data_IF_628982221584
#
_entry.id   IF_628982221584
#
_cell.length_a   1.000
_cell.length_b   1.000
_cell.length_c   1.000
_cell.angle_alpha   90.00
_cell.angle_beta   90.00
_cell.angle_gamma   90.00
#
_symmetry.space_group_name_H-M   'P 1'
#
loop_
_entity.id
_entity.type
_entity.pdbx_description
1 polymer ?
#
# COMPACT_ATOMS: atom_id res chain seq x y z
N UNK A 1 -46.54 28.12 -19.20
CA UNK A 1 -46.26 27.98 -18.16
C UNK A 1 -46.16 26.60 -17.42
N UNK A 2 -47.83 26.19 -17.06
CA UNK A 2 -47.58 24.80 -16.79
C UNK A 2 -47.46 23.60 -17.24
N UNK A 3 -47.74 23.38 -18.73
CA UNK A 3 -46.62 22.42 -19.47
C UNK A 3 -45.32 22.74 -19.49
N UNK A 4 -44.55 23.60 -19.78
CA UNK A 4 -42.77 24.15 -20.12
C UNK A 4 -42.89 23.10 -18.20
N UNK A 5 -42.77 23.56 -17.06
CA UNK A 5 -43.25 22.66 -16.05
C UNK A 5 -42.56 21.54 -15.81
N UNK A 6 -44.03 20.95 -16.33
CA UNK A 6 -44.59 19.68 -16.70
C UNK A 6 -43.46 18.24 -17.59
N UNK A 7 -42.91 19.35 -18.19
CA UNK A 7 -41.76 18.76 -19.06
C UNK A 7 -40.21 19.13 -18.19
N UNK A 8 -39.95 20.24 -17.75
CA UNK A 8 -38.92 19.88 -16.95
C UNK A 8 -38.28 19.04 -16.10
N UNK A 9 -40.09 18.62 -15.23
CA UNK A 9 -39.75 18.06 -14.24
C UNK A 9 -40.11 16.33 -14.86
N UNK A 10 -40.41 16.23 -15.96
CA UNK A 10 -40.23 14.89 -16.61
C UNK A 10 -38.93 14.67 -17.32
N UNK A 11 -37.83 15.20 -17.47
CA UNK A 11 -36.89 15.51 -17.97
C UNK A 11 -35.90 15.35 -16.91
N UNK A 12 -35.99 15.83 -15.72
CA UNK A 12 -34.86 15.86 -14.40
C UNK A 12 -35.74 14.60 -13.73
N UNK A 13 -36.53 13.97 -14.25
CA UNK A 13 -36.94 12.55 -13.25
C UNK A 13 -36.44 11.73 -13.94
N UNK A 14 -36.58 11.52 -15.33
CA UNK A 14 -35.87 10.69 -16.51
C UNK A 14 -34.19 10.66 -16.29
N UNK A 15 -33.75 11.96 -16.70
CA UNK A 15 -32.59 12.22 -15.95
C UNK A 15 -32.06 11.46 -14.80
N UNK A 16 -32.41 11.91 -14.13
CA UNK A 16 -32.20 11.42 -12.58
C UNK A 16 -32.31 9.92 -12.75
N UNK A 17 -33.25 8.89 -12.90
CA UNK A 17 -33.30 7.86 -13.39
C UNK A 17 -32.86 7.05 -14.13
N UNK A 18 -32.02 7.90 -15.26
CA UNK A 18 -30.99 7.33 -15.90
C UNK A 18 -29.46 7.25 -15.43
N UNK A 19 -29.50 8.16 -14.60
CA UNK A 19 -28.13 8.52 -13.60
C UNK A 19 -28.22 7.64 -12.55
N UNK A 20 -29.19 7.03 -12.34
CA UNK A 20 -29.16 5.90 -11.28
C UNK A 20 -29.05 4.56 -11.63
N UNK A 21 -29.46 4.18 -12.87
CA UNK A 21 -29.10 3.47 -13.81
C UNK A 21 -28.24 2.96 -14.05
N UNK A 22 -27.34 4.29 -14.18
CA UNK A 22 -25.52 4.08 -15.10
C UNK A 22 -24.56 3.64 -13.11
N UNK A 23 -25.35 4.47 -12.16
CA UNK A 23 -24.40 3.94 -10.79
C UNK A 23 -24.70 2.29 -10.16
N UNK A 24 -25.98 1.80 -10.62
CA UNK A 24 -26.67 0.44 -9.95
C UNK A 24 -25.76 -0.37 -11.24
N UNK A 25 -26.14 -0.36 -12.42
CA UNK A 25 -25.26 -1.08 -13.36
C UNK A 25 -23.85 -0.93 -14.19
N UNK A 26 -23.64 0.62 -14.26
CA UNK A 26 -22.19 0.76 -15.20
C UNK A 26 -21.13 0.65 -14.32
N UNK A 27 -20.89 1.32 -13.26
CA UNK A 27 -19.81 1.06 -12.30
C UNK A 27 -19.32 0.19 -12.12
N UNK A 28 -20.64 -1.19 -11.30
CA UNK A 28 -20.25 -2.19 -10.98
C UNK A 28 -19.60 -3.47 -11.94
N UNK A 29 -19.78 -2.62 -13.30
CA UNK A 29 -19.23 -2.96 -14.73
C UNK A 29 -18.26 -2.83 -14.91
N UNK A 30 -17.58 -1.52 -14.79
CA UNK A 30 -16.48 -0.91 -14.90
C UNK A 30 -15.83 -1.12 -14.22
N UNK A 31 -15.79 -1.09 -12.98
CA UNK A 31 -14.91 -1.70 -11.77
C UNK A 31 -14.08 -3.25 -12.00
N UNK A 32 -15.58 -4.08 -12.56
CA UNK A 32 -14.90 -5.26 -12.79
C UNK A 32 -14.23 -5.39 -13.68
N UNK A 33 -13.99 -4.69 -14.79
CA UNK A 33 -13.83 -4.83 -16.31
C UNK A 33 -12.64 -3.93 -16.15
N UNK A 34 -11.97 -3.30 -15.12
CA UNK A 34 -10.21 -2.55 -14.75
C UNK A 34 -10.08 -3.56 -14.22
N UNK A 35 -10.39 -4.19 -13.13
CA UNK A 35 -9.66 -5.22 -12.35
C UNK A 35 -9.58 -6.58 -13.16
N UNK A 36 -9.80 -6.68 -13.99
CA UNK A 36 -9.43 -7.78 -14.92
C UNK A 36 -8.07 -7.44 -15.86
N UNK A 37 -8.43 -5.69 -16.24
CA UNK A 37 -7.28 -5.50 -17.32
C UNK A 37 -6.43 -5.36 -16.31
N UNK A 38 -6.48 -5.07 -14.91
CA UNK A 38 -4.55 -4.85 -13.89
C UNK A 38 -4.31 -6.46 -13.91
N UNK A 39 -5.12 -7.31 -13.25
CA UNK A 39 -5.23 -8.56 -13.73
C UNK A 39 -4.31 -9.51 -15.09
N UNK A 40 -4.67 -8.84 -15.97
CA UNK A 40 -3.83 -9.58 -17.49
C UNK A 40 -2.80 -8.67 -17.58
N UNK A 41 -2.89 -7.52 -17.39
CA UNK A 41 -1.28 -6.17 -17.64
C UNK A 41 -0.86 -6.99 -16.83
N UNK A 42 -0.37 -6.92 -15.38
CA UNK A 42 -0.21 -7.67 -13.90
C UNK A 42 0.48 -8.93 -14.00
N UNK A 43 -0.35 -9.67 -14.68
CA UNK A 43 -0.03 -11.28 -14.45
C UNK A 43 -0.25 -11.86 -12.89
N UNK A 44 -1.28 -11.38 -12.58
CA UNK A 44 -1.74 -11.63 -10.96
C UNK A 44 -2.57 -12.51 -10.88
N UNK A 45 -2.43 -13.61 -9.83
CA UNK A 45 -3.21 -14.52 -9.48
C UNK A 45 -5.22 -14.12 -9.33
N UNK A 46 -4.89 -13.57 -8.90
CA UNK A 46 -6.82 -12.92 -9.00
C UNK A 46 -6.97 -11.98 -9.04
N UNK A 47 -8.28 -11.30 -9.46
CA UNK A 47 -8.71 -10.23 -9.84
C UNK A 47 -8.70 -9.06 -9.01
N UNK A 48 -8.04 -7.96 -8.93
CA UNK A 48 -8.22 -6.75 -8.16
C UNK A 48 -9.36 -6.73 -7.69
N UNK A 49 -9.77 -6.49 -6.17
CA UNK A 49 -10.93 -5.46 -6.14
C UNK A 49 -10.89 -3.84 -6.82
N UNK A 50 -11.30 -3.29 -7.04
CA UNK A 50 -11.29 -1.97 -7.90
C UNK A 50 -13.01 -1.30 -7.44
N UNK A 51 -12.44 0.21 -6.79
CA UNK A 51 -13.90 0.84 -6.38
C UNK A 51 -13.51 2.00 -7.26
N UNK A 52 -14.44 2.44 -8.21
CA UNK A 52 -14.25 4.06 -8.70
C UNK A 52 -15.44 4.76 -8.23
N UNK A 53 -15.20 6.08 -7.10
CA UNK A 53 -15.99 6.89 -6.38
C UNK A 53 -16.15 7.90 -7.42
N UNK A 54 -17.44 8.52 -7.86
CA UNK A 54 -18.07 9.81 -8.63
C UNK A 54 -19.08 9.82 -9.01
N UNK A 55 -19.73 10.98 -8.63
CA UNK A 55 -21.35 11.10 -8.84
C UNK A 55 -21.63 12.09 -9.21
N UNK A 56 -22.70 11.96 -10.46
CA UNK A 56 -23.04 10.92 -10.93
C UNK A 56 -22.07 10.48 -11.62
N UNK A 57 -21.80 8.71 -11.38
CA UNK A 57 -20.69 8.22 -11.93
C UNK A 57 -20.17 8.57 -13.71
N UNK A 58 -21.51 8.11 -14.55
CA UNK A 58 -21.70 8.51 -15.67
C UNK A 58 -20.91 9.69 -16.21
N UNK A 59 -21.53 10.92 -15.80
CA UNK A 59 -21.18 11.73 -15.92
C UNK A 59 -19.49 12.37 -15.23
N UNK A 60 -19.46 11.46 -14.27
CA UNK A 60 -18.08 11.52 -13.93
C UNK A 60 -16.56 11.20 -14.90
N UNK A 61 -17.06 10.15 -15.14
CA UNK A 61 -16.63 9.55 -16.53
C UNK A 61 -16.58 10.05 -17.86
N UNK A 62 -17.78 10.67 -17.93
CA UNK A 62 -17.79 11.21 -19.12
C UNK A 62 -16.84 12.40 -19.58
N UNK A 63 -16.69 12.97 -18.42
CA UNK A 63 -15.79 14.37 -18.20
C UNK A 63 -14.28 13.82 -17.84
N UNK A 64 -13.98 12.71 -17.62
CA UNK A 64 -12.62 12.23 -17.51
C UNK A 64 -12.05 12.18 -16.19
N UNK A 65 -12.70 12.13 -15.24
CA UNK A 65 -12.95 12.33 -14.07
C UNK A 65 -13.18 11.38 -12.74
N UNK A 66 -12.88 11.52 -11.83
CA UNK A 66 -13.62 10.57 -10.22
C UNK A 66 -12.83 11.38 -9.25
N UNK A 67 -13.72 10.91 -8.35
CA UNK A 67 -13.60 11.80 -6.87
C UNK A 67 -12.19 10.88 -6.18
N UNK A 68 -12.48 9.69 -6.70
CA UNK A 68 -11.23 8.42 -5.92
C UNK A 68 -11.04 6.92 -7.04
N UNK A 69 -10.21 7.02 -6.83
CA UNK A 69 -10.17 5.30 -7.33
C UNK A 69 -9.21 4.45 -6.36
N UNK A 70 -9.52 3.36 -6.01
CA UNK A 70 -9.45 2.81 -5.31
C UNK A 70 -8.68 1.20 -6.25
N UNK A 71 -7.46 0.48 -5.73
CA UNK A 71 -7.36 -0.53 -6.42
C UNK A 71 -7.12 -1.77 -5.19
N UNK A 72 -7.52 -2.63 -4.75
CA UNK A 72 -6.82 -3.93 -3.64
C UNK A 72 -6.28 -5.11 -4.25
N UNK A 73 -5.74 -5.58 -3.63
CA UNK A 73 -4.85 -7.10 -4.57
C UNK A 73 -4.48 -7.74 -3.28
N UNK A 74 -4.96 -8.89 -2.96
CA UNK A 74 -4.46 -10.00 -1.99
C UNK A 74 -3.22 -11.08 -2.48
N UNK A 75 -2.81 -11.13 -1.79
CA UNK A 75 -1.40 -11.97 -2.30
C UNK A 75 -0.70 -11.46 -2.78
N UNK A 76 0.29 -10.45 -2.62
CA UNK A 76 1.13 -9.90 -3.90
C UNK A 76 2.51 -10.12 -3.48
N UNK A 77 3.13 -10.65 -4.90
CA UNK A 77 4.50 -10.81 -4.70
C UNK A 77 5.33 -9.50 -5.26
N UNK A 78 6.41 -9.41 -4.08
CA UNK A 78 7.28 -8.01 -4.53
C UNK A 78 8.59 -8.75 -4.38
N UNK A 79 9.64 -8.58 -5.00
CA UNK A 79 10.62 -9.62 -5.23
C UNK A 79 10.80 -10.44 -4.54
N UNK A 80 10.20 -11.47 -4.34
CA UNK A 80 9.94 -13.02 -3.54
C UNK A 80 9.05 -12.25 -2.25
N UNK A 81 9.12 -11.39 -1.64
CA UNK A 81 8.20 -11.11 -0.45
C UNK A 81 6.94 -10.96 -0.57
N UNK A 82 6.21 -11.35 0.12
CA UNK A 82 4.33 -12.42 0.18
C UNK A 82 3.72 -10.75 0.75
N UNK A 83 3.20 -10.09 0.26
CA UNK A 83 2.49 -9.24 0.86
C UNK A 83 0.98 -9.70 0.92
N UNK A 84 0.43 -9.83 1.89
CA UNK A 84 -0.77 -10.42 2.30
C UNK A 84 -2.24 -9.14 1.65
N UNK A 85 -2.04 -8.16 1.85
CA UNK A 85 -2.80 -7.35 1.31
C UNK A 85 -2.22 -5.86 0.58
N UNK A 86 -2.36 -5.06 -0.56
CA UNK A 86 -1.69 -4.45 -0.91
C UNK A 86 -2.84 -3.17 -1.32
N UNK A 87 -3.36 -1.82 -1.42
CA UNK A 87 -4.11 -1.25 -1.77
C UNK A 87 -3.87 0.07 -2.40
N UNK A 88 -3.68 0.13 -3.24
CA UNK A 88 -3.90 2.14 -4.01
C UNK A 88 -4.68 2.78 -4.02
N UNK A 89 -5.03 3.54 -2.91
CA UNK A 89 -5.83 4.64 -3.32
C UNK A 89 -5.59 5.93 -3.93
N UNK A 90 -5.97 6.39 -4.79
CA UNK A 90 -6.07 7.48 -5.96
C UNK A 90 -6.64 8.68 -5.57
N UNK A 91 -6.83 9.50 -5.10
CA UNK A 91 -7.50 10.85 -5.27
C UNK A 91 -7.31 12.06 -6.15
N UNK A 92 -8.33 12.67 -6.61
CA UNK A 92 -8.86 13.50 -7.41
C UNK A 92 -8.65 12.85 -8.37
N UNK A 93 -9.10 12.12 -9.43
CA UNK A 93 -8.17 11.23 -10.66
C UNK A 93 -8.80 12.65 -11.96
N UNK A 94 -7.73 12.27 -12.60
CA UNK A 94 -8.33 12.92 -13.83
C UNK A 94 -7.52 11.71 -15.21
N UNK A 95 -8.06 11.51 -16.13
CA UNK A 95 -7.86 10.94 -17.32
C UNK A 95 -8.71 11.25 -18.54
N UNK A 96 -8.14 10.78 -19.87
CA UNK A 96 -8.32 11.38 -21.09
C UNK A 96 -9.40 10.14 -21.69
N UNK A 97 -10.43 9.69 -22.09
CA UNK A 97 -11.68 9.20 -22.08
C UNK A 97 -11.00 8.79 -23.76
N UNK A 98 -10.64 9.38 -24.41
CA UNK A 98 -10.17 9.44 -25.72
C UNK A 98 -8.65 8.14 -25.75
N UNK A 99 -8.45 8.62 -25.02
CA UNK A 99 -6.52 8.13 -24.60
C UNK A 99 -7.10 5.98 -24.10
N UNK A 100 -8.03 6.18 -23.49
CA UNK A 100 -8.17 5.45 -22.74
C UNK A 100 -8.69 4.01 -24.05
N UNK A 101 -9.41 4.70 -24.78
CA UNK A 101 -10.20 4.08 -26.43
C UNK A 101 -8.79 3.83 -26.92
N UNK A 102 -8.15 4.53 -27.26
CA UNK A 102 -6.81 4.06 -28.05
C UNK A 102 -6.15 3.49 -27.76
N UNK A 103 -5.97 3.40 -26.21
CA UNK A 103 -4.61 2.44 -25.64
C UNK A 103 -3.55 2.67 -25.05
N UNK A 104 -3.69 4.48 -25.22
CA UNK A 104 -2.69 4.98 -24.55
C UNK A 104 -2.79 6.16 -23.60
N UNK A 105 -3.45 5.41 -22.38
CA UNK A 105 -4.27 5.46 -21.07
C UNK A 105 -3.33 6.42 -20.38
N UNK A 106 -3.64 7.83 -19.93
CA UNK A 106 -2.80 8.46 -18.83
C UNK A 106 -3.79 8.63 -17.60
N UNK A 107 -2.95 8.63 -16.44
CA UNK A 107 -4.23 8.68 -15.55
C UNK A 107 -3.42 9.91 -14.25
N UNK A 108 -3.78 11.01 -14.31
CA UNK A 108 -3.01 11.81 -13.14
C UNK A 108 -4.28 11.69 -12.32
N UNK A 109 -3.47 11.89 -10.74
CA UNK A 109 -4.25 12.09 -9.59
C UNK A 109 -3.70 13.32 -8.60
N UNK A 110 -4.66 13.84 -8.31
CA UNK A 110 -3.69 14.77 -7.02
C UNK A 110 -3.24 13.91 -5.89
N UNK A 111 -3.35 13.22 -5.28
CA UNK A 111 -2.28 12.38 -4.67
C UNK A 111 -2.74 10.51 -4.46
N UNK A 112 -1.63 10.18 -4.30
CA UNK A 112 -1.69 8.41 -4.18
C UNK A 112 -1.10 7.85 -2.62
N UNK A 113 -1.63 7.21 -1.91
CA UNK A 113 -1.72 6.54 -0.71
C UNK A 113 -1.56 4.83 -1.34
N UNK A 114 -0.25 4.07 -0.57
CA UNK A 114 -0.10 3.08 -0.79
C UNK A 114 -0.33 2.37 0.23
N UNK A 115 -1.00 1.06 0.50
CA UNK A 115 -0.88 0.69 2.05
C UNK A 115 -0.62 -1.00 1.62
N UNK A 116 0.61 -1.36 2.69
CA UNK A 116 0.83 -3.09 2.50
C UNK A 116 0.87 -3.53 3.54
N UNK A 117 0.63 -4.64 3.78
CA UNK A 117 0.24 -5.67 5.01
C UNK A 117 1.59 -6.80 4.85
N UNK A 118 2.35 -6.92 5.74
CA UNK A 118 3.19 -8.12 5.81
C UNK A 118 3.48 -8.55 7.47
N UNK A 119 3.27 -10.26 6.67
CA UNK A 119 3.28 -10.67 8.34
C UNK A 119 4.82 -10.78 8.49
N UNK A 120 5.29 -11.63 10.39
CA UNK A 120 6.02 -11.85 10.61
C UNK A 120 6.85 -13.04 9.92
N UNK A 121 5.42 -14.16 9.66
CA UNK A 121 6.08 -15.32 8.55
C UNK A 121 6.72 -15.15 7.58
N UNK A 122 5.95 -14.30 6.27
CA UNK A 122 6.55 -13.66 5.57
C UNK A 122 7.57 -13.30 5.26
N UNK A 123 7.81 -12.22 6.08
CA UNK A 123 8.78 -11.70 6.18
C UNK A 123 10.02 -12.35 6.70
N UNK A 124 9.98 -13.49 7.66
CA UNK A 124 11.15 -14.38 7.52
C UNK A 124 11.37 -15.20 6.78
N UNK A 125 10.56 -15.43 6.03
CA UNK A 125 10.92 -16.62 5.41
C UNK A 125 11.20 -15.93 4.04
N UNK A 126 11.03 -14.75 3.46
CA UNK A 126 12.08 -13.93 3.07
C UNK A 126 13.42 -13.27 3.33
N UNK A 127 13.85 -13.16 4.14
CA UNK A 127 14.60 -13.25 5.28
C UNK A 127 15.86 -14.23 4.75
N UNK A 128 15.09 -15.60 5.47
CA UNK A 128 15.58 -17.11 5.25
C UNK A 128 16.24 -17.31 3.72
N UNK A 129 15.78 -16.92 2.99
CA UNK A 129 15.58 -17.29 1.40
C UNK A 129 16.48 -16.50 1.00
N UNK A 130 17.11 -15.15 1.63
CA UNK A 130 18.70 -14.39 1.46
C UNK A 130 19.56 -14.83 2.40
N UNK A 131 19.37 -15.97 3.22
CA UNK A 131 20.47 -16.17 3.95
C UNK A 131 20.70 -15.24 5.18
N UNK A 132 19.96 -14.11 5.54
CA UNK A 132 19.91 -13.29 6.58
C UNK A 132 19.54 -14.21 7.99
N UNK A 133 20.05 -14.08 8.88
CA UNK A 133 20.36 -14.80 10.11
C UNK A 133 19.52 -14.54 10.88
N UNK A 134 18.39 -13.62 10.81
CA UNK A 134 17.74 -12.83 11.64
C UNK A 134 16.24 -13.30 11.79
N UNK A 135 15.40 -13.55 12.94
CA UNK A 135 14.11 -13.95 13.43
C UNK A 135 13.34 -12.36 13.79
N UNK A 136 12.10 -12.12 12.91
CA UNK A 136 11.78 -10.94 13.65
C UNK A 136 9.90 -11.30 13.98
N UNK A 137 9.85 -10.76 14.84
CA UNK A 137 8.36 -11.04 15.37
C UNK A 137 7.64 -9.80 15.33
N UNK A 138 6.42 -9.68 15.15
CA UNK A 138 5.58 -8.11 15.48
C UNK A 138 4.86 -8.68 16.45
N UNK A 139 5.06 -7.63 17.47
CA UNK A 139 3.98 -7.27 18.40
C UNK A 139 2.93 -5.86 18.59
N UNK A 140 2.07 -5.66 19.07
CA UNK A 140 1.45 -4.71 18.84
C UNK A 140 2.22 -3.47 19.57
N UNK A 141 3.05 -2.78 18.69
CA UNK A 141 3.98 -1.68 18.85
C UNK A 141 5.26 -1.62 18.60
N UNK A 142 5.54 -2.90 18.61
CA UNK A 142 6.83 -3.17 19.36
C UNK A 142 7.50 -4.26 17.96
N UNK A 143 8.87 -4.47 17.96
CA UNK A 143 9.28 -5.48 17.08
C UNK A 143 10.30 -6.27 18.06
N UNK A 144 10.30 -7.54 18.22
CA UNK A 144 11.17 -8.81 18.68
C UNK A 144 12.04 -8.99 17.28
N UNK A 145 13.52 -9.07 17.59
CA UNK A 145 14.47 -9.35 16.74
C UNK A 145 15.24 -10.12 17.37
N UNK A 146 15.76 -11.47 17.01
CA UNK A 146 16.23 -12.13 17.00
C UNK A 146 17.53 -12.84 16.15
N UNK A 147 18.61 -12.94 16.47
CA UNK A 147 20.05 -13.19 15.80
C UNK A 147 21.17 -13.55 16.63
N UNK A 148 21.86 -13.88 15.30
CA UNK A 148 23.62 -13.89 15.43
C UNK A 148 24.42 -13.26 15.14
N UNK A 149 25.12 -12.03 16.37
CA UNK A 149 25.69 -11.09 15.93
C UNK A 149 27.38 -11.35 16.57
N UNK A 150 28.03 -10.90 15.45
CA UNK A 150 29.81 -11.06 15.26
C UNK A 150 30.37 -9.87 15.78
N UNK A 151 30.53 -9.48 17.20
CA UNK A 151 31.18 -8.05 17.90
C UNK A 151 32.85 -8.93 17.19
N UNK A 152 33.96 -8.29 16.96
CA UNK A 152 34.95 -8.34 17.04
C UNK A 152 35.85 -9.81 17.81
N UNK A 153 35.14 -10.65 16.71
CA UNK A 153 35.48 -12.57 16.90
C UNK A 153 34.66 -12.86 18.24
N UNK A 154 33.68 -12.11 19.24
CA UNK A 154 33.24 -12.50 19.87
C UNK A 154 31.30 -12.63 19.51
N UNK A 155 30.93 -14.43 19.23
CA UNK A 155 29.73 -14.69 18.52
C UNK A 155 28.72 -14.81 19.26
N UNK A 156 27.84 -14.76 19.29
CA UNK A 156 26.86 -14.24 20.37
C UNK A 156 25.38 -14.47 20.20
N UNK A 157 24.20 -14.78 20.40
CA UNK A 157 22.52 -15.16 20.26
C UNK A 157 22.51 -13.74 21.08
N UNK A 158 21.89 -12.81 20.01
CA UNK A 158 21.51 -11.45 20.57
C UNK A 158 19.82 -11.59 20.42
N UNK A 159 18.75 -10.85 21.28
CA UNK A 159 17.58 -10.18 21.19
C UNK A 159 17.31 -9.15 21.55
N UNK A 160 16.65 -8.34 20.56
CA UNK A 160 16.42 -6.96 21.00
C UNK A 160 14.77 -6.76 20.67
N UNK A 161 14.09 -5.91 21.64
CA UNK A 161 12.91 -5.64 21.74
C UNK A 161 13.00 -4.11 21.44
N UNK A 162 12.37 -3.51 20.28
CA UNK A 162 12.19 -1.79 20.15
C UNK A 162 10.99 -1.65 19.60
N UNK A 163 11.04 -0.37 18.91
CA UNK A 163 10.45 0.32 18.13
C UNK A 163 10.81 0.50 16.69
N UNK A 164 9.83 0.64 15.89
CA UNK A 164 10.05 1.41 14.20
C UNK A 164 9.44 2.30 14.04
N UNK A 165 10.21 2.92 13.59
CA UNK A 165 10.17 4.41 12.93
C UNK A 165 10.17 4.79 11.41
N UNK A 166 9.18 5.15 10.56
CA UNK A 166 9.83 5.63 9.53
C UNK A 166 9.91 7.04 9.22
N UNK A 167 11.22 7.67 9.16
CA UNK A 167 12.01 8.91 8.96
C UNK A 167 12.26 9.36 7.82
N UNK A 168 12.16 10.74 6.98
CA UNK A 168 13.16 11.25 6.24
C UNK A 168 12.90 9.56 5.00
N UNK A 169 12.29 8.60 4.71
CA UNK A 169 12.25 7.70 3.73
C UNK A 169 13.38 6.94 4.05
N UNK A 170 13.36 6.66 5.72
CA UNK A 170 13.99 5.85 5.97
C UNK A 170 13.63 4.99 7.44
N UNK A 171 13.59 3.46 7.56
CA UNK A 171 13.12 3.13 8.58
C UNK A 171 14.55 3.14 9.84
N UNK A 172 13.72 3.08 10.60
CA UNK A 172 15.08 3.09 11.94
C UNK A 172 13.97 1.99 13.18
N UNK A 173 15.05 1.87 13.25
CA UNK A 173 14.84 0.41 14.61
C UNK A 173 15.27 0.72 15.89
N UNK A 174 14.62 1.25 17.05
CA UNK A 174 15.12 1.96 18.05
C UNK A 174 14.52 0.21 19.53
N UNK A 175 15.73 -0.19 19.59
CA UNK A 175 15.61 -1.56 20.47
C UNK A 175 15.68 -0.59 22.15
N UNK A 176 14.85 -0.72 23.08
CA UNK A 176 14.29 -0.85 23.99
C UNK A 176 15.16 -1.52 24.91
N UNK A 177 15.61 -2.96 24.91
CA UNK A 177 15.50 -3.93 25.56
C UNK A 177 16.73 -4.78 24.81
N UNK A 178 17.83 -5.26 25.40
CA UNK A 178 18.99 -5.92 24.60
C UNK A 178 19.28 -7.22 25.22
N UNK A 179 19.19 -8.53 25.04
CA UNK A 179 19.94 -9.68 25.59
C UNK A 179 21.34 -10.42 24.55
N UNK A 180 21.75 -10.07 25.36
CA UNK A 180 23.29 -11.54 25.06
C UNK A 180 23.11 -12.74 25.73
N UNK A 181 23.49 -13.95 25.07
CA UNK A 181 23.07 -14.83 25.31
C UNK A 181 22.30 -15.53 26.12
N UNK A 182 20.69 -15.02 26.16
CA UNK A 182 19.43 -14.85 26.86
C UNK A 182 20.01 -14.09 28.06
N UNK A 183 20.81 -13.22 28.78
CA UNK A 183 20.96 -12.35 30.10
C UNK A 183 21.00 -11.39 29.63
N UNK A 184 20.17 -10.77 30.19
CA UNK A 184 20.07 -9.02 29.78
C UNK A 184 21.40 -8.17 30.22
N UNK A 185 21.61 -7.20 29.63
CA UNK A 185 23.16 -6.27 29.26
C UNK A 185 22.66 -5.57 30.53
N UNK A 186 23.76 -5.64 31.52
CA UNK A 186 24.31 -4.65 32.62
C UNK A 186 24.28 -3.06 32.15
N UNK A 187 23.40 -2.56 32.96
CA UNK A 187 23.07 -1.08 32.73
C UNK A 187 23.86 -0.13 32.21
N UNK A 188 25.73 -0.37 32.98
CA UNK A 188 26.55 0.59 31.95
C UNK A 188 26.88 0.29 30.87
N UNK A 189 26.32 -0.77 30.16
CA UNK A 189 26.55 -1.23 28.68
C UNK A 189 25.45 -1.26 27.93
N UNK A 190 24.22 -1.31 28.39
CA UNK A 190 22.55 -0.91 27.66
C UNK A 190 23.16 -0.37 26.65
N UNK A 191 23.29 1.17 27.02
CA UNK A 191 23.56 1.93 25.76
C UNK A 191 24.43 1.42 24.55
N UNK A 192 25.37 1.53 25.18
CA UNK A 192 26.25 0.73 23.86
C UNK A 192 25.76 -0.53 23.21
N UNK A 193 25.00 -1.57 23.31
CA UNK A 193 24.43 -2.66 23.42
C UNK A 193 23.26 -2.16 22.46
N UNK A 194 22.56 -1.49 22.83
CA UNK A 194 21.46 -0.74 22.28
C UNK A 194 22.13 -0.42 20.91
N UNK A 195 22.75 0.80 20.90
CA UNK A 195 23.80 1.23 19.50
C UNK A 195 24.23 0.35 18.42
N UNK A 196 24.66 -0.82 19.44
CA UNK A 196 25.10 -1.75 18.09
C UNK A 196 24.12 -2.70 17.20
N UNK A 197 22.54 -2.90 18.12
CA UNK A 197 21.83 -3.45 17.74
C UNK A 197 20.64 -2.32 16.60
N UNK A 198 20.94 -1.18 16.96
CA UNK A 198 20.00 0.08 16.31
C UNK A 198 20.42 -0.18 14.63
N UNK A 199 19.60 0.11 14.05
CA UNK A 199 19.62 0.35 12.20
C UNK A 199 18.63 1.52 12.24
N UNK A 200 19.47 2.01 10.94
CA UNK A 200 18.79 2.66 10.15
C UNK A 200 19.33 2.09 8.18
N UNK A 201 17.59 1.86 7.74
CA UNK A 201 17.63 1.43 6.37
C UNK A 201 17.01 2.27 5.67
N UNK A 202 17.64 3.02 4.32
CA UNK A 202 16.61 3.76 3.54
C UNK A 202 15.93 2.88 2.45
N UNK A 203 14.38 3.14 2.87
CA UNK A 203 13.26 2.36 2.20
C UNK A 203 13.11 2.92 0.46
N UNK A 204 12.93 2.06 -0.14
CA UNK A 204 12.69 2.29 -1.73
C UNK A 204 11.36 3.18 -1.50
N UNK A 205 11.11 3.66 -2.92
CA UNK A 205 9.98 4.25 -3.37
C UNK A 205 8.93 2.89 -3.97
N UNK A 206 7.74 3.08 -3.89
CA UNK A 206 7.04 1.91 -3.65
C UNK A 206 6.41 2.83 -5.03
N UNK A 207 6.13 2.01 -6.60
CA UNK A 207 5.21 3.03 -7.70
C UNK A 207 5.49 4.18 -7.24
N UNK A 208 6.77 4.65 -7.06
CA UNK A 208 6.73 6.16 -7.45
C UNK A 208 6.31 7.22 -5.61
N UNK A 209 5.76 6.19 -4.70
CA UNK A 209 5.18 6.92 -3.83
C UNK A 209 6.63 6.26 -2.62
N UNK A 210 6.73 7.55 -1.96
CA UNK A 210 7.36 7.59 -0.83
C UNK A 210 7.16 6.47 0.33
N UNK A 211 7.86 6.15 1.26
CA UNK A 211 7.59 5.16 2.18
C UNK A 211 7.23 5.86 3.22
N UNK A 212 6.17 6.43 3.77
CA UNK A 212 5.61 7.79 5.18
C UNK A 212 5.52 6.75 6.19
N UNK A 213 5.27 5.74 7.25
CA UNK A 213 4.80 4.97 8.18
C UNK A 213 4.88 3.90 7.57
N UNK A 214 5.23 2.99 9.05
CA UNK A 214 5.29 1.74 9.29
C UNK A 214 4.43 1.47 10.79
N UNK A 215 3.23 0.93 10.72
CA UNK A 215 2.63 0.62 11.80
C UNK A 215 2.73 -1.20 12.52
N UNK A 216 2.85 -1.46 13.96
CA UNK A 216 3.43 -2.88 13.74
C UNK A 216 2.31 -3.35 14.88
N UNK A 217 1.78 -4.53 14.47
CA UNK A 217 0.68 -4.83 15.14
C UNK A 217 0.85 -6.34 15.49
N UNK A 218 0.06 -7.04 15.71
CA UNK A 218 -0.05 -8.11 16.03
C UNK A 218 0.59 -9.35 15.00
N UNK A 219 1.47 -9.80 15.06
CA UNK A 219 2.11 -10.89 14.16
C UNK A 219 1.85 -10.09 12.56
N UNK A 220 2.10 -8.80 12.18
CA UNK A 220 1.48 -8.25 11.04
C UNK A 220 2.31 -6.72 10.85
N UNK A 221 2.49 -5.76 10.11
CA UNK A 221 3.04 -4.49 9.93
C UNK A 221 2.22 -4.68 8.93
N UNK A 222 1.78 -3.02 8.85
CA UNK A 222 1.21 -1.96 7.28
C UNK A 222 2.21 -0.86 7.30
N UNK A 223 2.78 -0.98 6.36
CA UNK A 223 3.52 0.30 5.86
C UNK A 223 2.89 1.01 4.47
N UNK A 224 3.11 1.91 4.83
CA UNK A 224 2.14 3.25 4.17
C UNK A 224 3.12 4.37 3.00
N UNK A 225 2.71 4.18 2.23
CA UNK A 225 3.42 5.31 1.10
C UNK A 225 2.68 6.34 0.98
N UNK A 226 3.14 7.42 0.50
CA UNK A 226 2.31 8.83 -0.47
C UNK A 226 3.14 9.36 -1.13
N UNK A 227 2.76 10.22 -1.94
CA UNK A 227 2.56 10.92 -3.15
C UNK A 227 1.83 11.93 -3.25
N UNK A 228 2.24 13.09 -4.30
CA UNK A 228 1.21 14.07 -4.33
C UNK A 228 2.04 14.23 -6.23
N UNK A 229 0.76 14.46 -6.38
CA UNK A 229 0.63 14.60 -8.01
C UNK A 229 1.08 13.20 -8.87
N UNK A 230 0.93 12.23 -8.75
CA UNK A 230 0.98 11.18 -9.11
C UNK A 230 0.42 10.90 -10.41
N UNK A 231 1.31 10.25 -11.50
CA UNK A 231 0.98 10.43 -12.66
C UNK A 231 1.06 8.54 -13.05
N UNK A 232 0.24 8.23 -13.35
CA UNK A 232 0.50 6.60 -13.93
C UNK A 232 -0.10 6.40 -15.02
N UNK A 233 1.50 5.91 -16.60
CA UNK A 233 1.31 6.26 -17.62
C UNK A 233 1.58 4.56 -17.94
N UNK A 234 0.78 4.04 -19.24
CA UNK A 234 0.57 2.56 -19.98
C UNK A 234 1.90 1.95 -20.13
N UNK A 235 2.73 2.94 -19.98
CA UNK A 235 4.77 2.66 -20.61
C UNK A 235 4.95 1.90 -19.15
N UNK A 236 4.73 1.85 -17.92
CA UNK A 236 5.41 1.96 -16.82
C UNK A 236 5.39 0.09 -16.61
N UNK A 237 6.24 -0.42 -17.32
CA UNK A 237 6.21 -1.76 -17.37
C UNK A 237 7.56 -2.42 -17.14
#
# INVERSE_FOLDING_TARGET
MRLLLRVVVVLVVLGGMLLLATELLAKPFAERAVGRQIRDERGLASTPDVELSGFPFALAVARGQLDAASVSIDQYVVDGLLLRHATLDLDEVDFSVGSLVNGDAEVEAASATIVADVTDADLNSWLAARAVPLTVRFAAGQVHVAGRLELEGVGGDVQAVGTVAVEGGALSFAPAEVLLGGVPVPGELVDAARGAVAFTVPLPEVAGAQVTGATIGEGAATLTASVADYLLTGDSA
#
